data_IF_486505780561
#
_entry.id   IF_486505780561
#
_cell.length_a   1.000
_cell.length_b   1.000
_cell.length_c   1.000
_cell.angle_alpha   90.00
_cell.angle_beta   90.00
_cell.angle_gamma   90.00
#
_symmetry.space_group_name_H-M   'P 1'
#
loop_
_entity.id
_entity.type
_entity.pdbx_description
1 polymer ?
#
# COMPACT_ATOMS: atom_id res chain seq x y z
N UNK A 1 -2.52 -21.52 -21.64
CA UNK A 1 -3.03 -21.38 -20.21
C UNK A 1 -2.41 -20.15 -19.29
N UNK A 2 -1.32 -19.57 -19.67
CA UNK A 2 -0.88 -18.49 -18.65
C UNK A 2 -1.25 -16.98 -19.19
N UNK A 3 -1.88 -17.03 -20.47
CA UNK A 3 -2.99 -15.93 -20.94
C UNK A 3 -3.77 -15.98 -20.20
N UNK A 4 -4.87 -17.06 -19.80
CA UNK A 4 -6.03 -17.27 -19.03
C UNK A 4 -5.87 -16.99 -18.16
N UNK A 5 -5.19 -17.43 -16.88
CA UNK A 5 -4.46 -17.11 -15.71
C UNK A 5 -4.24 -15.24 -15.36
N UNK A 6 -3.46 -15.01 -16.47
CA UNK A 6 -3.16 -13.38 -16.20
C UNK A 6 -4.53 -12.53 -16.24
N UNK A 7 -5.92 -13.07 -17.19
CA UNK A 7 -7.22 -12.73 -17.77
C UNK A 7 -7.82 -12.53 -16.32
N UNK A 8 -7.89 -14.12 -15.81
CA UNK A 8 -8.06 -14.35 -14.59
C UNK A 8 -7.52 -13.37 -13.03
N UNK A 9 -6.30 -13.53 -13.37
CA UNK A 9 -6.00 -12.33 -12.11
C UNK A 9 -6.05 -10.35 -12.49
N UNK A 10 -6.27 -10.19 -13.12
CA UNK A 10 -7.02 -8.87 -13.67
C UNK A 10 -8.56 -8.78 -13.20
N UNK A 11 -9.01 -9.94 -13.68
CA UNK A 11 -10.73 -9.76 -12.97
C UNK A 11 -10.29 -9.65 -11.58
N UNK A 12 -10.05 -10.59 -10.99
CA UNK A 12 -9.84 -10.35 -9.22
C UNK A 12 -9.31 -9.07 -8.62
N UNK A 13 -8.38 -8.56 -9.56
CA UNK A 13 -7.61 -7.33 -9.46
C UNK A 13 -8.96 -6.10 -9.28
N UNK A 14 -9.83 -6.00 -10.01
CA UNK A 14 -10.55 -5.46 -10.34
C UNK A 14 -11.81 -5.56 -9.56
N UNK A 15 -12.14 -7.32 -9.08
CA UNK A 15 -13.19 -6.96 -8.29
C UNK A 15 -13.32 -6.55 -6.62
N UNK A 16 -11.56 -6.40 -6.40
CA UNK A 16 -11.01 -6.66 -5.62
C UNK A 16 -11.16 -5.04 -5.21
N UNK A 17 -10.45 -3.97 -6.45
CA UNK A 17 -10.58 -2.54 -6.38
C UNK A 17 -12.26 -2.16 -6.06
N UNK A 18 -13.13 -3.14 -6.74
CA UNK A 18 -14.58 -2.08 -6.35
C UNK A 18 -14.75 -2.55 -5.02
N UNK A 19 -14.88 -3.32 -4.05
CA UNK A 19 -15.28 -3.81 -2.94
C UNK A 19 -14.51 -3.28 -2.25
N UNK A 20 -12.83 -2.28 -2.78
CA UNK A 20 -12.33 -1.61 -1.30
C UNK A 20 -12.84 -0.04 -1.77
N UNK A 21 -13.31 0.56 -3.12
CA UNK A 21 -14.10 0.95 -3.28
C UNK A 21 -15.09 1.29 -2.80
N UNK A 22 -16.32 0.95 -2.83
CA UNK A 22 -17.58 0.44 -2.43
C UNK A 22 -17.53 0.84 -0.69
N UNK A 23 -16.71 -0.11 -0.04
CA UNK A 23 -16.31 0.24 1.57
C UNK A 23 -15.30 1.51 1.86
N UNK A 24 -14.41 1.71 0.82
CA UNK A 24 -14.00 3.39 0.89
C UNK A 24 -15.10 4.52 1.47
N UNK A 25 -16.32 4.29 0.41
CA UNK A 25 -17.40 5.36 0.14
C UNK A 25 -18.31 5.51 1.81
N UNK A 26 -18.54 3.68 1.89
CA UNK A 26 -19.69 3.82 2.80
C UNK A 26 -19.39 3.65 4.29
N UNK A 27 -17.90 3.57 4.30
CA UNK A 27 -17.37 4.03 5.46
C UNK A 27 -16.43 5.72 5.80
N UNK A 28 -16.26 6.09 5.06
CA UNK A 28 -16.86 7.94 4.20
C UNK A 28 -18.11 8.51 5.28
N UNK A 29 -19.25 7.90 3.98
CA UNK A 29 -20.27 8.20 4.93
C UNK A 29 -20.89 8.16 6.17
N UNK A 30 -20.46 6.65 6.53
CA UNK A 30 -20.39 6.48 7.95
C UNK A 30 -19.83 7.44 9.33
N UNK A 31 -18.46 7.51 8.95
CA UNK A 31 -17.92 8.66 9.28
C UNK A 31 -17.86 10.01 9.73
N UNK A 32 -18.81 10.39 8.86
CA UNK A 32 -19.16 11.93 8.35
C UNK A 32 -20.72 11.68 9.44
N UNK A 33 -21.51 10.57 9.13
CA UNK A 33 -22.64 10.57 9.89
C UNK A 33 -22.59 10.87 11.37
N UNK A 34 -21.27 9.54 11.76
CA UNK A 34 -21.41 9.64 13.62
C UNK A 34 -20.11 10.55 14.03
N UNK A 35 -19.77 11.63 13.50
CA UNK A 35 -18.90 12.53 14.07
C UNK A 35 -17.55 12.44 13.52
N UNK A 36 -17.30 11.60 12.48
CA UNK A 36 -15.79 11.17 12.79
C UNK A 36 -14.81 12.21 12.35
N UNK A 37 -15.35 13.11 11.83
CA UNK A 37 -14.62 14.49 11.39
C UNK A 37 -14.36 15.58 11.85
N UNK A 38 -15.18 15.69 13.73
CA UNK A 38 -14.09 16.38 14.67
C UNK A 38 -13.55 15.34 15.17
N UNK A 39 -12.62 14.39 15.46
CA UNK A 39 -12.19 13.67 16.24
C UNK A 39 -10.75 13.99 16.25
N UNK A 40 -10.47 13.92 17.11
CA UNK A 40 -9.04 14.31 17.54
C UNK A 40 -8.05 13.78 17.10
N UNK A 41 -7.29 13.63 16.50
CA UNK A 41 -5.74 12.84 15.98
C UNK A 41 -5.51 11.83 17.11
N UNK A 42 -4.91 11.00 17.13
CA UNK A 42 -4.66 9.24 18.04
C UNK A 42 -2.81 10.17 18.71
N UNK A 43 -2.48 10.13 20.06
CA UNK A 43 -1.33 10.41 20.06
C UNK A 43 -0.09 9.27 19.24
N UNK A 44 0.72 9.31 18.66
CA UNK A 44 1.62 8.98 17.95
C UNK A 44 3.14 9.43 18.37
N UNK A 45 3.72 8.41 19.47
CA UNK A 45 5.07 9.05 19.79
C UNK A 45 6.10 9.27 18.32
N UNK A 46 6.09 8.87 17.60
CA UNK A 46 6.94 9.02 16.38
C UNK A 46 6.51 10.58 15.24
N UNK A 47 5.23 10.67 15.59
CA UNK A 47 4.86 11.80 15.49
C UNK A 47 5.00 12.98 15.88
N UNK A 48 5.69 13.14 17.55
CA UNK A 48 6.46 13.64 18.41
C UNK A 48 7.53 14.08 17.95
N UNK A 49 8.31 13.22 17.56
CA UNK A 49 9.53 13.02 17.11
C UNK A 49 9.88 13.47 15.91
N UNK A 50 8.99 14.24 15.30
CA UNK A 50 9.30 14.66 13.89
C UNK A 50 8.76 15.55 14.34
N UNK A 51 9.34 16.94 13.42
CA UNK A 51 8.73 18.42 13.07
C UNK A 51 7.64 18.11 12.29
N UNK A 52 6.39 18.97 12.77
CA UNK A 52 5.52 19.17 11.50
C UNK A 52 5.87 18.94 10.00
N UNK A 53 4.90 18.31 9.41
CA UNK A 53 5.30 18.09 7.42
C UNK A 53 5.54 19.31 7.31
N UNK A 54 6.47 19.19 6.26
CA UNK A 54 6.82 20.72 5.31
C UNK A 54 6.26 19.73 3.63
N UNK A 55 6.04 20.58 2.89
CA UNK A 55 4.92 20.71 1.93
C UNK A 55 6.14 19.53 1.24
N UNK A 56 7.41 20.05 1.49
CA UNK A 56 8.61 18.83 0.98
C UNK A 56 8.61 17.68 1.70
N UNK A 57 8.51 17.30 2.35
CA UNK A 57 8.57 15.80 2.89
C UNK A 57 7.74 15.62 2.34
N UNK A 58 5.72 16.45 2.24
CA UNK A 58 5.16 15.24 1.77
C UNK A 58 5.05 14.71 0.15
N UNK A 59 5.59 15.68 -0.20
CA UNK A 59 5.80 15.39 -2.00
C UNK A 59 6.99 14.53 -1.97
N UNK A 60 7.48 14.53 -1.31
CA UNK A 60 9.25 13.35 -1.28
C UNK A 60 8.73 12.22 -1.30
N UNK A 61 7.55 12.01 -0.06
CA UNK A 61 7.21 11.13 0.28
C UNK A 61 6.50 9.92 -0.46
N UNK A 62 5.68 11.25 -1.29
CA UNK A 62 4.48 10.68 -2.21
C UNK A 62 5.33 10.46 -3.44
N UNK A 63 6.36 10.79 -4.05
CA UNK A 63 7.61 11.03 -5.43
C UNK A 63 8.09 9.78 -5.15
N UNK A 64 8.32 8.86 -3.71
CA UNK A 64 9.01 8.08 -3.33
C UNK A 64 8.48 6.35 -4.00
N UNK A 65 7.11 6.49 -4.35
CA UNK A 65 5.89 5.19 -4.53
C UNK A 65 6.49 5.10 -6.24
N UNK A 66 6.85 6.08 -6.74
CA UNK A 66 7.27 5.77 -8.12
C UNK A 66 8.58 4.66 -8.40
N UNK A 67 9.69 4.79 -7.20
CA UNK A 67 11.26 4.46 -7.31
C UNK A 67 10.44 2.82 -7.50
N UNK A 68 10.03 1.92 -6.93
CA UNK A 68 9.82 0.05 -6.83
C UNK A 68 9.18 0.32 -8.30
N UNK A 69 8.10 1.15 -8.49
CA UNK A 69 7.24 1.35 -10.07
C UNK A 69 8.22 1.27 -11.09
N UNK A 70 9.31 2.29 -11.25
CA UNK A 70 10.49 2.47 -12.36
C UNK A 70 11.04 1.31 -12.08
N UNK A 71 11.40 1.06 -11.17
CA UNK A 71 12.32 -0.52 -10.81
C UNK A 71 11.89 -1.60 -11.40
N UNK A 72 10.53 -1.85 -10.88
CA UNK A 72 9.73 -3.09 -11.65
C UNK A 72 9.64 -2.51 -13.24
N UNK A 73 9.14 -1.63 -13.37
CA UNK A 73 8.76 -1.43 -15.35
C UNK A 73 10.49 -1.51 -16.11
N UNK A 74 11.51 -1.68 -15.54
CA UNK A 74 12.76 -1.67 -15.72
C UNK A 74 13.14 -3.14 -15.74
N UNK A 75 12.98 -4.12 -15.04
CA UNK A 75 13.20 -5.24 -14.83
C UNK A 75 12.05 -6.18 -15.64
N UNK A 76 10.83 -5.99 -16.13
CA UNK A 76 10.03 -6.34 -17.16
C UNK A 76 10.44 -5.89 -18.24
N UNK A 77 11.47 -5.05 -18.65
CA UNK A 77 11.89 -4.80 -19.77
C UNK A 77 13.20 -5.56 -20.12
N UNK A 78 13.87 -5.90 -18.99
CA UNK A 78 15.23 -5.97 -19.34
C UNK A 78 15.39 -7.79 -18.72
N UNK A 79 14.36 -8.24 -18.32
CA UNK A 79 14.23 -9.67 -18.11
C UNK A 79 13.01 -10.66 -18.62
N UNK A 80 12.21 -10.38 -19.09
CA UNK A 80 11.53 -11.20 -20.07
C UNK A 80 10.44 -11.58 -19.47
N UNK A 81 9.95 -12.74 -19.05
CA UNK A 81 8.28 -12.97 -19.05
C UNK A 81 7.61 -12.23 -18.23
N UNK A 82 6.62 -11.50 -19.07
CA UNK A 82 5.87 -10.67 -18.26
C UNK A 82 4.60 -11.03 -17.62
N UNK A 83 4.01 -12.33 -17.96
CA UNK A 83 2.52 -12.93 -17.47
C UNK A 83 2.79 -12.55 -16.20
N UNK A 84 3.54 -13.85 -16.05
CA UNK A 84 3.85 -14.35 -14.43
C UNK A 84 4.25 -13.07 -13.15
N UNK A 85 5.02 -12.35 -13.15
CA UNK A 85 5.02 -11.00 -12.41
C UNK A 85 4.20 -10.44 -12.19
N UNK A 86 3.29 -9.75 -13.42
CA UNK A 86 2.14 -9.16 -13.20
C UNK A 86 0.61 -9.67 -12.77
N UNK A 87 0.87 -11.30 -12.86
CA UNK A 87 -0.16 -12.11 -12.15
C UNK A 87 0.07 -11.99 -10.47
N UNK A 88 0.77 -12.00 -10.08
CA UNK A 88 1.65 -12.02 -8.70
C UNK A 88 1.37 -11.10 -8.20
N UNK A 89 2.03 -9.74 -8.59
CA UNK A 89 1.64 -8.26 -8.48
C UNK A 89 0.33 -7.96 -8.75
N UNK A 90 -0.64 -7.93 -9.70
CA UNK A 90 -2.22 -8.01 -9.72
C UNK A 90 -2.87 -8.56 -8.14
N UNK A 91 -2.79 -9.56 -8.36
CA UNK A 91 -3.65 -10.85 -7.00
C UNK A 91 -3.11 -10.67 -5.75
N UNK A 92 -1.66 -10.12 -5.76
CA UNK A 92 -1.16 -9.49 -4.36
C UNK A 92 -1.53 -8.13 -3.69
N UNK A 93 -2.18 -7.23 -4.42
CA UNK A 93 -2.29 -6.18 -4.69
C UNK A 93 -4.05 -6.07 -4.43
N UNK A 94 -4.69 -7.07 -5.11
CA UNK A 94 -5.99 -7.10 -5.04
C UNK A 94 -6.54 -7.40 -3.91
N UNK A 95 -5.85 -8.60 -3.37
CA UNK A 95 -5.77 -9.23 -1.58
C UNK A 95 -5.52 -8.05 -0.66
N UNK A 96 -4.66 -8.14 -0.68
CA UNK A 96 -4.25 -6.68 -0.01
C UNK A 96 -4.94 -5.11 0.01
N UNK A 97 -5.39 -5.08 -0.86
CA UNK A 97 -6.81 -3.90 -1.35
C UNK A 97 -7.84 -4.07 -0.16
N UNK A 98 -8.52 -5.79 -0.34
CA UNK A 98 -9.48 -6.17 -0.09
C UNK A 98 -9.59 -6.41 1.65
N UNK A 99 -8.18 -6.82 2.04
CA UNK A 99 -8.40 -7.01 3.19
C UNK A 99 -7.89 -5.55 4.04
N UNK A 100 -7.44 -4.39 3.35
CA UNK A 100 -7.40 -3.21 3.53
C UNK A 100 -8.72 -2.50 3.86
N UNK A 101 -9.99 -2.74 3.33
CA UNK A 101 -10.73 -2.47 2.77
C UNK A 101 -11.99 -2.85 4.21
N UNK A 102 -11.65 -4.47 4.48
CA UNK A 102 -11.96 -4.89 5.96
C UNK A 102 -11.18 -4.04 7.10
N UNK A 103 -10.41 -3.80 7.17
CA UNK A 103 -9.55 -3.25 8.53
C UNK A 103 -10.04 -1.96 8.76
N UNK A 104 -10.54 -1.27 7.91
CA UNK A 104 -10.59 0.61 7.78
C UNK A 104 -12.22 0.54 7.69
N UNK A 105 -12.82 -0.83 7.24
CA UNK A 105 -14.41 -0.81 7.00
C UNK A 105 -14.96 -0.67 8.49
N UNK A 106 -14.03 -1.58 9.62
CA UNK A 106 -14.63 -1.85 10.74
C UNK A 106 -14.49 -1.40 11.57
N UNK A 107 -13.69 0.18 11.27
CA UNK A 107 -12.73 1.72 12.40
C UNK A 107 -12.78 2.53 12.20
N UNK A 108 -13.46 3.36 12.26
CA UNK A 108 -13.46 5.05 11.91
C UNK A 108 -11.92 5.27 12.88
N UNK A 109 -10.84 5.83 12.35
CA UNK A 109 -9.60 6.60 12.88
C UNK A 109 -9.66 7.98 12.72
N UNK A 110 -9.20 9.17 12.96
CA UNK A 110 -9.29 10.21 12.92
C UNK A 110 -8.05 10.38 12.24
N UNK A 111 -8.08 11.56 11.08
CA UNK A 111 -6.92 11.93 10.24
C UNK A 111 -5.66 12.38 11.37
N UNK A 112 -4.65 12.07 10.92
CA UNK A 112 -3.40 12.27 11.92
C UNK A 112 -3.25 13.84 11.01
N UNK A 113 -3.77 14.80 9.86
CA UNK A 113 -3.37 15.74 9.42
C UNK A 113 -4.34 16.54 9.62
N UNK A 114 -5.88 16.27 10.18
CA UNK A 114 -7.17 16.61 10.09
C UNK A 114 -7.14 17.49 9.15
N UNK A 115 -6.79 16.67 7.56
CA UNK A 115 -6.66 17.46 6.33
C UNK A 115 -8.70 16.35 5.91
N UNK A 116 -9.64 17.24 5.59
CA UNK A 116 -10.68 15.82 5.34
C UNK A 116 -10.14 15.45 3.61
N UNK A 117 -10.27 14.49 3.16
CA UNK A 117 -9.80 14.10 1.87
C UNK A 117 -11.28 12.88 1.34
N UNK A 118 -12.44 13.92 0.51
CA UNK A 118 -13.20 13.36 0.05
C UNK A 118 -12.93 12.24 -0.50
N UNK A 119 -13.12 10.60 -0.81
CA UNK A 119 -12.58 9.86 -1.23
C UNK A 119 -12.78 9.90 -3.50
N UNK A 120 -11.65 10.35 -3.93
CA UNK A 120 -11.98 10.81 -5.36
C UNK A 120 -11.76 9.45 -6.28
N UNK A 121 -10.67 8.44 -6.04
CA UNK A 121 -11.06 7.58 -6.78
C UNK A 121 -10.71 6.09 -5.86
N UNK A 122 -10.67 4.79 -6.49
CA UNK A 122 -10.31 3.63 -5.68
C UNK A 122 -8.67 3.64 -4.87
N UNK A 123 -7.94 4.22 -5.79
CA UNK A 123 -6.39 4.10 -5.69
C UNK A 123 -5.71 5.39 -4.47
N UNK A 124 -6.69 6.41 -4.57
CA UNK A 124 -6.48 7.79 -3.66
C UNK A 124 -7.15 7.55 -2.07
N UNK A 125 -6.05 7.54 -1.10
CA UNK A 125 -7.04 7.64 0.18
C UNK A 125 -8.09 8.62 0.63
N UNK A 126 -8.81 8.45 1.15
CA UNK A 126 -9.51 8.84 1.92
C UNK A 126 -9.67 9.73 3.50
N UNK A 127 -10.02 9.96 4.13
CA UNK A 127 -10.41 10.61 5.21
C UNK A 127 -9.72 9.42 6.59
N UNK A 128 -10.74 8.33 6.50
CA UNK A 128 -10.70 7.20 6.98
C UNK A 128 -10.43 5.94 6.67
N UNK A 129 -9.47 5.99 5.55
CA UNK A 129 -9.19 5.12 5.04
C UNK A 129 -7.06 4.73 5.84
N UNK A 130 -6.98 4.55 7.25
CA UNK A 130 -6.03 3.85 7.93
C UNK A 130 -6.36 2.96 8.43
N UNK A 131 -5.52 2.35 9.33
CA UNK A 131 -4.93 1.36 10.04
C UNK A 131 -3.97 0.05 9.00
N UNK A 132 -3.93 0.50 7.77
CA UNK A 132 -2.87 -0.52 7.41
C UNK A 132 -2.70 0.68 5.70
N UNK A 133 -1.24 1.28 5.72
CA UNK A 133 -0.65 1.99 4.80
C UNK A 133 -0.85 1.79 3.69
N UNK A 134 -1.72 2.52 2.90
CA UNK A 134 -1.53 2.15 1.06
C UNK A 134 -0.14 2.35 0.33
N UNK A 135 0.50 3.37 0.56
CA UNK A 135 1.70 3.48 0.31
C UNK A 135 2.82 2.57 0.28
N UNK A 136 2.70 2.11 2.02
CA UNK A 136 4.17 0.77 2.40
C UNK A 136 3.54 -0.28 1.77
N UNK A 137 2.32 -0.73 1.64
CA UNK A 137 1.58 -1.75 1.04
C UNK A 137 2.48 -1.85 -0.35
N UNK A 138 2.01 -0.81 -1.00
CA UNK A 138 2.03 -0.92 -3.19
C UNK A 138 3.69 -0.87 -2.97
N UNK A 139 5.03 -0.25 -2.49
CA UNK A 139 5.71 -0.28 -2.52
C UNK A 139 6.53 -1.84 -1.74
N UNK A 140 6.26 -2.16 -1.07
CA UNK A 140 6.97 -3.55 -0.54
C UNK A 140 6.12 -4.57 -1.87
N UNK A 141 4.86 -4.41 -2.16
CA UNK A 141 4.76 -5.53 -2.75
C UNK A 141 5.58 -5.65 -4.43
N UNK A 142 5.54 -4.15 -4.97
CA UNK A 142 6.55 -4.12 -5.98
C UNK A 142 8.22 -4.63 -5.93
N UNK A 143 8.63 -4.80 -4.71
CA UNK A 143 9.71 -5.01 -4.21
C UNK A 143 10.18 -6.53 -3.87
N UNK A 144 8.84 -7.05 -3.29
CA UNK A 144 8.96 -8.37 -2.90
C UNK A 144 8.84 -9.76 -4.65
N UNK A 145 7.93 -9.01 -5.62
CA UNK A 145 7.77 -9.55 -6.70
C UNK A 145 9.12 -9.41 -7.87
N UNK A 146 9.83 -8.55 -7.41
CA UNK A 146 11.15 -8.10 -7.89
C UNK A 146 12.04 -8.88 -7.15
N UNK A 147 11.70 -8.93 -6.19
CA UNK A 147 12.99 -10.03 -5.13
C UNK A 147 12.55 -11.69 -5.69
N UNK A 148 11.33 -11.74 -5.30
CA UNK A 148 10.95 -13.15 -6.31
C UNK A 148 11.68 -13.68 -7.44
N UNK A 149 11.30 -12.88 -8.55
CA UNK A 149 11.65 -13.46 -9.85
C UNK A 149 13.36 -13.21 -9.89
N UNK A 150 13.78 -13.31 -9.08
CA UNK A 150 15.61 -13.07 -8.87
C UNK A 150 16.19 -12.14 -9.34
N UNK A 151 15.50 -10.49 -9.91
CA UNK A 151 15.88 -8.97 -10.41
C UNK A 151 16.79 -8.72 -9.54
N UNK A 152 16.39 -8.79 -8.23
CA UNK A 152 17.28 -8.51 -7.04
C UNK A 152 18.20 -9.44 -6.96
N UNK A 153 19.41 -9.56 -7.26
CA UNK A 153 20.65 -10.17 -7.28
C UNK A 153 21.75 -10.71 -6.16
N UNK A 154 22.27 -8.88 -6.20
CA UNK A 154 23.16 -9.16 -4.87
C UNK A 154 22.67 -8.73 -3.97
N UNK A 155 23.32 -9.26 -2.87
CA UNK A 155 23.44 -8.82 -1.09
C UNK A 155 23.11 -7.04 -1.19
N UNK A 156 24.09 -6.57 -1.75
CA UNK A 156 24.11 -5.24 -1.71
C UNK A 156 22.57 -4.23 -2.02
N UNK A 157 22.20 -4.93 -3.30
CA UNK A 157 20.70 -4.71 -3.73
C UNK A 157 19.83 -4.85 -2.67
N UNK A 158 19.88 -6.09 -2.49
CA UNK A 158 18.49 -6.05 -1.31
C UNK A 158 18.46 -5.74 -0.24
N UNK A 159 20.20 -5.43 0.45
CA UNK A 159 19.96 -4.66 1.48
C UNK A 159 19.99 -3.11 1.32
N UNK A 160 20.01 -2.73 0.04
CA UNK A 160 19.68 -1.21 -0.68
C UNK A 160 17.67 -1.27 -0.78
N UNK A 161 17.28 -2.25 -0.80
CA UNK A 161 15.70 -2.11 -0.85
C UNK A 161 15.36 -2.04 0.44
N UNK A 162 15.73 -2.98 1.33
CA UNK A 162 15.31 -2.99 2.73
C UNK A 162 15.37 -1.83 3.30
N UNK A 163 16.48 -1.22 3.14
CA UNK A 163 16.74 0.33 3.54
C UNK A 163 16.13 1.16 3.31
N UNK A 164 15.65 1.24 1.92
CA UNK A 164 14.49 2.18 1.03
C UNK A 164 13.72 1.93 1.92
N UNK A 165 12.58 0.75 2.09
CA UNK A 165 11.64 0.70 2.32
C UNK A 165 11.63 0.96 4.38
N UNK A 166 12.56 1.26 4.86
CA UNK A 166 12.70 1.39 6.04
C UNK A 166 12.35 2.90 5.96
N UNK A 167 13.08 3.61 5.23
CA UNK A 167 13.51 5.39 5.00
C UNK A 167 11.64 5.79 4.35
N UNK A 168 11.28 4.87 3.34
CA UNK A 168 9.98 5.06 2.94
C UNK A 168 9.08 5.51 4.04
N UNK A 169 8.51 4.07 4.87
CA UNK A 169 8.22 3.96 6.08
C UNK A 169 8.24 5.15 7.41
N UNK A 170 9.56 5.53 7.35
CA UNK A 170 9.48 7.01 7.82
C UNK A 170 9.40 8.01 7.69
N UNK A 171 9.24 8.27 6.18
CA UNK A 171 8.73 9.20 5.45
C UNK A 171 7.64 9.19 5.44
N UNK A 172 6.53 8.42 5.30
CA UNK A 172 5.17 8.14 5.75
C UNK A 172 5.05 8.56 7.10
N UNK A 173 5.52 7.90 8.16
CA UNK A 173 5.28 8.85 9.58
C UNK A 173 5.89 10.31 9.67
N UNK A 174 6.68 10.68 8.93
CA UNK A 174 7.25 11.95 9.30
C UNK A 174 6.44 13.02 8.25
N UNK A 175 5.61 12.83 7.51
CA UNK A 175 4.91 13.49 6.45
C UNK A 175 3.22 13.24 7.24
N UNK A 176 3.08 12.24 8.42
CA UNK A 176 1.94 12.31 8.87
C UNK A 176 0.57 11.92 7.98
N UNK A 177 0.92 11.00 7.24
CA UNK A 177 -0.30 10.54 5.95
C UNK A 177 -0.61 9.34 6.85
N UNK A 178 -0.46 8.48 7.41
CA UNK A 178 -0.77 7.54 8.57
C UNK A 178 0.33 7.57 9.78
N UNK A 179 -0.80 6.49 11.03
CA UNK A 179 0.17 6.49 11.92
C UNK A 179 1.26 5.43 12.00
N UNK A 180 2.46 5.22 12.98
CA UNK A 180 3.49 4.53 13.36
C UNK A 180 2.65 2.99 13.14
N UNK A 181 1.57 2.74 13.26
CA UNK A 181 0.80 1.44 13.67
C UNK A 181 0.11 0.78 12.15
N UNK A 182 0.01 1.95 11.39
CA UNK A 182 -0.59 1.47 10.15
C UNK A 182 0.94 1.39 9.36
N UNK A 183 1.95 2.15 9.20
CA UNK A 183 2.96 1.56 8.40
C UNK A 183 3.82 0.09 8.68
N UNK A 184 3.68 -0.02 10.62
CA UNK A 184 4.19 -1.39 10.89
C UNK A 184 3.26 -2.42 10.77
N UNK A 185 1.57 -2.35 10.35
CA UNK A 185 1.02 -3.72 9.98
C UNK A 185 1.09 -3.72 8.14
N UNK A 186 1.72 -2.54 7.92
CA UNK A 186 1.66 -3.23 6.62
C UNK A 186 3.16 -3.51 6.06
N UNK A 187 4.13 -3.38 7.22
CA UNK A 187 5.33 -4.44 6.91
C UNK A 187 4.98 -5.58 7.12
N UNK A 188 4.31 -6.61 8.41
CA UNK A 188 3.92 -7.19 8.27
C UNK A 188 2.99 -8.41 7.92
N UNK A 189 1.58 -7.24 7.30
CA UNK A 189 0.63 -8.28 6.41
C UNK A 189 0.87 -8.42 5.31
N UNK A 190 1.91 -7.16 4.37
CA UNK A 190 1.85 -7.52 3.52
C UNK A 190 2.80 -8.38 2.64
N UNK A 191 3.94 -8.65 3.37
CA UNK A 191 4.86 -10.01 3.31
C UNK A 191 4.16 -11.20 3.00
N UNK A 192 3.73 -11.36 4.12
CA UNK A 192 2.28 -12.58 4.28
C UNK A 192 1.44 -12.68 3.24
N UNK A 193 0.99 -11.49 3.05
CA UNK A 193 -0.19 -12.16 2.45
C UNK A 193 0.33 -12.43 0.63
N UNK A 194 1.84 -12.07 0.50
CA UNK A 194 2.64 -11.80 -0.86
C UNK A 194 2.97 -13.92 -0.67
N UNK A 195 3.38 -14.09 -0.02
CA UNK A 195 4.13 -15.29 0.34
C UNK A 195 2.78 -16.46 0.16
N UNK A 196 1.73 -16.15 0.88
CA UNK A 196 0.33 -17.18 0.56
C UNK A 196 0.02 -17.25 -0.85
N UNK A 197 -0.25 -15.75 -1.45
CA UNK A 197 -0.70 -15.91 -2.92
C UNK A 197 0.70 -15.96 -4.27
N UNK A 198 1.65 -15.54 -3.78
CA UNK A 198 2.94 -16.67 -4.57
C UNK A 198 2.30 -18.02 -4.94
N UNK A 199 2.25 -18.73 -3.93
CA UNK A 199 2.08 -20.36 -3.76
C UNK A 199 0.73 -20.96 -4.25
N UNK A 200 -0.35 -20.15 -4.17
CA UNK A 200 -1.91 -19.92 -5.00
C UNK A 200 -1.45 -20.04 -6.44
N UNK A 201 -0.23 -18.74 -6.56
CA UNK A 201 -0.34 -18.52 -8.09
C UNK A 201 0.40 -19.41 -9.01
N UNK A 202 1.82 -19.82 -8.55
CA UNK A 202 2.38 -20.56 -9.10
C UNK A 202 2.28 -22.26 -9.00
N UNK A 203 1.70 -22.92 -8.14
CA UNK A 203 1.25 -24.57 -7.98
C UNK A 203 0.29 -24.22 -9.05
#
# INVERSE_FOLDING_TARGET
MAIAKFVGSVVYYFCCMAFHWHVTKSTYAWGKEKGGLDLQPLPDRLHDFFPPPSLFVKFLTSASVWVPIGHFVWCLYTYGPILQPLSLLVVSLGTLYALRALTFGSTILPDPTQEFKFPKSPIMGATFDLLFSGHMMFTLTFNLVALHQGWTVSTLSKLGWFAFQILHGLGIIASRHHYTVDVWLSFLITPTVFWIVRDVIID
#
